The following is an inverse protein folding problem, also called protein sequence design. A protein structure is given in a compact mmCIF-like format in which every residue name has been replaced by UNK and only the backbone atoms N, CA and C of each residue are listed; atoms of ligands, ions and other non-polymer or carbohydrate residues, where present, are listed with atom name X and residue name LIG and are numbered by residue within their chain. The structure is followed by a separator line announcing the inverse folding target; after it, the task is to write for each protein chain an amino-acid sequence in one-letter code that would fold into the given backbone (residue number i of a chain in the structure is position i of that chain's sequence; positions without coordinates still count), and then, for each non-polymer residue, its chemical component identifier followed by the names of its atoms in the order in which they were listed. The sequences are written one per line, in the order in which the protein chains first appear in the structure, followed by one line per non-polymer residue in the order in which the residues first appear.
data_IF_266988956953
#
_entry.id   IF_266988956953
#
_cell.length_a   1.000
_cell.length_b   1.000
_cell.length_c   1.000
_cell.angle_alpha   90.00
_cell.angle_beta   90.00
_cell.angle_gamma   90.00
#
_symmetry.space_group_name_H-M   'P 1'
#
loop_
_entity.id
_entity.type
_entity.pdbx_description
1 polymer ?
#
# COMPACT_ATOMS: atom_id res chain seq x y z
N UNK A 1 -8.65 20.85 -8.58
CA UNK A 1 -9.24 19.61 -8.95
C UNK A 1 -8.18 18.53 -9.38
N UNK A 2 -8.22 17.45 -9.14
CA UNK A 2 -7.70 16.42 -9.69
C UNK A 2 -6.58 15.31 -8.16
N UNK A 3 -6.98 15.92 -7.10
CA UNK A 3 -6.08 14.85 -5.75
C UNK A 3 -6.75 14.36 -5.28
N UNK A 4 -8.30 14.07 -5.38
CA UNK A 4 -9.69 13.96 -4.98
C UNK A 4 -9.33 12.45 -4.52
N UNK A 5 -9.24 12.09 -5.32
CA UNK A 5 -8.74 10.26 -5.60
C UNK A 5 -7.04 9.67 -5.40
N UNK A 6 -6.14 10.73 -4.93
CA UNK A 6 -4.95 10.70 -4.39
C UNK A 6 -4.84 9.31 -2.86
N UNK A 7 -6.05 9.46 -2.13
CA UNK A 7 -5.98 8.68 -0.83
C UNK A 7 -7.53 7.90 -1.15
N UNK A 8 -7.22 6.38 -0.36
CA UNK A 8 -8.79 5.54 -0.20
C UNK A 8 -8.93 6.07 0.83
N UNK A 9 -10.57 6.88 0.38
CA UNK A 9 -11.67 7.64 0.82
C UNK A 9 -13.05 6.59 0.92
N UNK A 10 -13.78 6.80 1.88
CA UNK A 10 -15.02 5.71 1.84
C UNK A 10 -16.09 6.37 2.32
N UNK A 11 -17.25 6.18 2.66
CA UNK A 11 -18.24 7.02 3.32
C UNK A 11 -18.48 6.63 4.58
N UNK A 12 -18.10 5.49 4.35
CA UNK A 12 -18.75 3.97 5.76
C UNK A 12 -19.96 4.04 5.78
N UNK A 13 -20.07 2.93 7.02
CA UNK A 13 -21.88 2.27 7.04
C UNK A 13 -22.29 2.90 8.21
N UNK A 14 -23.61 2.96 8.31
CA UNK A 14 -24.40 2.81 9.62
C UNK A 14 -24.68 1.47 10.52
N UNK A 15 -24.75 1.95 11.29
CA UNK A 15 -25.01 0.62 12.51
C UNK A 15 -26.37 0.99 12.52
N UNK A 16 -27.28 0.15 12.91
CA UNK A 16 -28.88 -0.28 13.61
C UNK A 16 -29.32 0.99 14.22
N UNK A 17 -28.48 1.71 15.15
CA UNK A 17 -28.73 2.90 15.95
C UNK A 17 -28.92 3.79 15.18
N UNK A 18 -28.20 4.18 13.94
CA UNK A 18 -28.10 4.80 12.75
C UNK A 18 -26.28 5.95 13.33
N UNK A 19 -25.52 4.86 14.07
CA UNK A 19 -24.07 6.03 14.00
C UNK A 19 -23.39 6.03 12.84
N UNK A 20 -22.38 6.15 12.88
CA UNK A 20 -21.59 6.51 11.97
C UNK A 20 -20.43 5.23 12.17
N UNK A 21 -19.74 4.05 11.34
CA UNK A 21 -18.81 3.33 11.61
C UNK A 21 -18.05 3.16 10.25
N UNK A 22 -17.20 2.53 10.61
CA UNK A 22 -15.92 2.68 9.79
C UNK A 22 -16.95 2.10 8.14
N UNK A 23 -16.14 1.67 7.15
CA UNK A 23 -16.39 0.75 5.82
C UNK A 23 -16.50 -0.47 6.02
N UNK A 24 -15.35 -0.88 6.84
CA UNK A 24 -15.13 -2.38 7.22
C UNK A 24 -14.53 -2.60 8.41
N UNK A 25 -13.96 -3.52 8.77
CA UNK A 25 -13.63 -4.20 10.14
C UNK A 25 -11.56 -3.81 10.08
N UNK A 26 -11.43 -3.40 8.70
CA UNK A 26 -9.55 -3.48 8.47
C UNK A 26 -8.80 -2.48 10.03
N UNK A 27 -7.69 -3.28 10.42
CA UNK A 27 -6.95 -2.38 11.55
C UNK A 27 -5.73 -2.22 11.25
N UNK A 28 -5.53 -0.51 11.92
CA UNK A 28 -4.18 0.03 11.35
C UNK A 28 -2.70 -1.34 12.45
N UNK A 29 -1.75 -1.09 11.76
CA UNK A 29 -0.59 -2.22 12.00
C UNK A 29 -0.16 -1.76 13.64
N UNK A 30 -0.55 -0.32 14.23
CA UNK A 30 -0.21 0.20 15.86
C UNK A 30 -1.69 -0.03 16.75
N UNK A 31 -2.89 -0.94 15.80
CA UNK A 31 -3.70 -1.33 16.38
C UNK A 31 -5.09 -0.20 16.22
N UNK A 32 -6.50 -0.52 16.98
CA UNK A 32 -7.21 0.25 16.42
C UNK A 32 -7.92 -0.02 14.49
N UNK A 33 -8.59 0.93 14.64
CA UNK A 33 -9.56 0.97 12.97
C UNK A 33 -8.65 1.25 12.38
N UNK A 34 -8.31 1.46 11.08
CA UNK A 34 -7.63 1.63 10.22
C UNK A 34 -8.04 2.77 9.62
N UNK A 35 -9.36 3.33 9.71
CA UNK A 35 -9.74 3.88 9.36
C UNK A 35 -10.54 5.55 10.33
N UNK A 36 -9.74 6.44 9.91
CA UNK A 36 -10.32 7.83 10.25
C UNK A 36 -11.15 8.96 9.74
N UNK A 37 -12.16 9.30 10.62
CA UNK A 37 -13.32 10.13 10.37
C UNK A 37 -12.77 11.47 9.62
N UNK A 38 -12.98 12.15 8.51
CA UNK A 38 -12.21 13.34 8.46
C UNK A 38 -13.85 14.15 8.15
N UNK A 39 -13.41 15.31 8.99
CA UNK A 39 -15.02 16.56 9.23
C UNK A 39 -14.89 17.32 7.97
N UNK A 40 -14.02 17.43 7.23
CA UNK A 40 -14.26 18.67 6.46
C UNK A 40 -14.66 17.83 4.85
N UNK A 41 -14.63 16.52 5.03
CA UNK A 41 -14.75 16.07 3.07
C UNK A 41 -15.97 14.73 3.84
N UNK A 42 -16.19 14.72 4.98
CA UNK A 42 -17.58 13.76 5.61
C UNK A 42 -17.26 12.05 4.84
N UNK A 43 -16.22 11.98 5.25
CA UNK A 43 -15.69 10.47 4.38
C UNK A 43 -14.50 10.01 5.47
N UNK A 44 -14.49 8.74 5.65
CA UNK A 44 -12.85 8.24 5.89
C UNK A 44 -11.92 8.13 5.07
N UNK A 45 -10.94 8.36 5.33
CA UNK A 45 -10.10 8.07 5.04
C UNK A 45 -9.03 6.49 5.26
N UNK A 46 -8.51 5.82 4.73
CA UNK A 46 -7.54 4.91 5.18
C UNK A 46 -6.16 5.11 5.54
N UNK A 47 -5.53 4.42 6.67
CA UNK A 47 -4.55 4.68 6.77
C UNK A 47 -3.79 2.93 7.75
N UNK A 48 -2.62 2.44 7.00
CA UNK A 48 -2.69 1.24 7.31
C UNK A 48 -1.31 1.60 8.81
N UNK A 49 -1.12 2.98 8.69
CA UNK A 49 -0.19 2.95 10.02
C UNK A 49 -0.54 3.84 11.12
N UNK A 50 0.21 5.24 11.33
CA UNK A 50 -0.61 6.16 11.81
C UNK A 50 -1.57 7.06 11.14
N UNK A 51 -2.49 6.96 11.97
CA UNK A 51 -3.41 8.39 11.58
C UNK A 51 -3.28 9.55 10.64
N UNK A 52 -1.53 9.95 10.67
CA UNK A 52 -1.10 10.60 10.07
C UNK A 52 0.00 10.56 9.11
N UNK A 53 -0.56 9.13 8.93
CA UNK A 53 -0.19 8.84 7.79
C UNK A 53 -1.10 7.96 6.82
N UNK A 54 -2.00 8.85 6.34
CA UNK A 54 -3.02 8.44 4.97
C UNK A 54 -2.31 7.69 3.86
N UNK A 55 -3.02 6.74 3.61
CA UNK A 55 -2.51 5.59 2.37
C UNK A 55 -3.06 6.40 1.23
N UNK A 56 -1.73 6.36 0.18
CA UNK A 56 -2.25 6.79 -1.47
C UNK A 56 -2.65 5.77 -1.91
N UNK A 57 -3.60 6.11 -2.74
CA UNK A 57 -4.52 4.91 -3.36
C UNK A 57 -3.79 4.81 -5.02
N UNK A 58 -3.06 3.42 -4.50
CA UNK A 58 -2.15 2.97 -5.90
C UNK A 58 -2.86 2.72 -7.40
N UNK A 59 -4.57 2.42 -7.65
CA UNK A 59 -4.88 2.26 -7.96
C UNK A 59 -5.50 3.54 -9.28
N UNK A 60 -5.22 4.56 -8.48
CA UNK A 60 -5.13 5.83 -9.39
C UNK A 60 -3.97 6.13 -9.97
N UNK A 61 -3.98 6.14 -11.48
CA UNK A 61 -3.28 6.06 -12.22
C UNK A 61 -2.09 7.70 -12.44
N UNK A 62 -2.96 8.70 -11.68
CA UNK A 62 -2.09 9.90 -11.35
C UNK A 62 -1.31 9.61 -10.34
N UNK A 63 -1.50 9.20 -9.18
CA UNK A 63 -0.84 8.71 -8.07
C UNK A 63 0.94 7.61 -8.25
N UNK A 64 0.45 6.55 -9.31
CA UNK A 64 1.59 5.55 -10.02
C UNK A 64 1.86 6.65 -10.93
N UNK A 65 1.56 7.91 -11.17
CA UNK A 65 2.65 8.25 -12.43
C UNK A 65 3.40 9.31 -11.69
N UNK A 66 2.67 9.72 -10.71
CA UNK A 66 3.63 11.19 -9.63
C UNK A 66 4.46 10.39 -8.92
N UNK A 67 4.97 9.16 -8.71
CA UNK A 67 5.40 8.04 -7.62
C UNK A 67 6.91 8.51 -8.59
N UNK A 68 6.15 7.87 -9.93
CA UNK A 68 7.25 7.53 -11.11
C UNK A 68 8.17 8.77 -11.05
N UNK A 69 7.38 10.22 -11.19
CA UNK A 69 7.80 11.49 -11.26
C UNK A 69 9.10 11.91 -10.26
N UNK A 70 8.41 11.76 -8.64
CA UNK A 70 9.01 11.99 -7.65
C UNK A 70 10.62 10.63 -7.68
N UNK A 71 10.70 9.67 -7.75
CA UNK A 71 11.79 8.74 -8.47
C UNK A 71 12.75 9.19 -9.74
N UNK A 72 12.63 9.78 -10.37
CA UNK A 72 13.16 10.53 -11.30
C UNK A 72 13.77 12.15 -10.80
N UNK A 73 12.61 12.77 -10.08
CA UNK A 73 13.58 13.28 -9.64
C UNK A 73 14.62 13.33 -8.78
N UNK A 74 14.46 11.67 -7.61
CA UNK A 74 15.90 11.94 -6.96
C UNK A 74 16.63 11.30 -8.11
N UNK A 75 16.82 10.60 -9.00
CA UNK A 75 17.52 10.25 -9.80
C UNK A 75 18.02 11.58 -10.66
N UNK A 76 17.82 12.14 -10.91
CA UNK A 76 17.89 13.42 -11.64
C UNK A 76 18.73 14.42 -10.35
N UNK A 77 18.81 14.21 -9.17
CA UNK A 77 19.68 14.86 -8.08
C UNK A 77 21.07 13.76 -8.06
N UNK A 78 21.04 12.24 -8.55
CA UNK A 78 22.35 11.81 -8.71
C UNK A 78 22.49 10.35 -7.57
N UNK A 79 21.41 10.20 -7.33
CA UNK A 79 21.41 9.06 -5.83
C UNK A 79 21.49 8.00 -6.96
N UNK A 80 21.99 6.25 -6.29
CA UNK A 80 22.21 5.44 -6.71
C UNK A 80 21.53 4.61 -6.78
N UNK A 81 19.64 4.65 -6.48
CA UNK A 81 18.90 3.40 -5.61
C UNK A 81 17.80 3.73 -4.73
N UNK A 82 17.05 2.99 -4.74
CA UNK A 82 16.06 2.97 -3.80
C UNK A 82 16.06 1.90 -2.67
N UNK A 83 15.26 2.44 -1.81
CA UNK A 83 14.71 1.17 -0.65
C UNK A 83 13.68 1.84 -0.14
N UNK A 84 12.47 1.00 -1.20
CA UNK A 84 11.45 1.14 -0.64
C UNK A 84 11.19 -0.04 0.46
N UNK A 85 9.60 1.08 1.57
CA UNK A 85 9.34 0.30 2.84
C UNK A 85 8.03 -0.32 2.26
N UNK A 86 7.95 -0.60 3.56
CA UNK A 86 6.08 -0.82 3.65
C UNK A 86 5.75 -1.91 2.13
N UNK A 87 6.12 -2.23 1.50
CA UNK A 87 5.37 -3.02 0.17
C UNK A 87 4.64 -3.42 0.04
N UNK A 88 4.49 -4.65 1.34
CA UNK A 88 3.52 -5.75 1.22
C UNK A 88 2.10 -4.51 1.71
N UNK A 89 1.85 -3.34 1.91
CA UNK A 89 0.97 -2.86 2.45
C UNK A 89 0.57 -1.82 1.07
N UNK A 90 1.07 -2.07 -0.36
CA UNK A 90 0.68 -0.39 -1.03
C UNK A 90 -0.72 -0.95 -1.85
N UNK A 91 -1.44 -1.94 -1.50
CA UNK A 91 -2.81 -2.05 -2.40
C UNK A 91 -3.41 -2.85 -1.53
N UNK A 92 -4.69 -2.62 -1.17
CA UNK A 92 -5.72 -3.50 -0.52
C UNK A 92 -7.16 -3.95 -1.27
N UNK A 93 -8.39 -4.38 -0.57
CA UNK A 93 -9.16 -5.26 -1.60
C UNK A 93 -10.66 -3.89 -1.89
N UNK A 94 -10.67 -3.84 -3.58
CA UNK A 94 -11.48 -3.03 -3.85
C UNK A 94 -12.99 -2.82 -3.71
N UNK A 95 -13.06 -4.18 -3.02
CA UNK A 95 -14.44 -4.29 -2.52
C UNK A 95 -14.75 -4.14 -0.85
N UNK A 96 -13.58 -3.74 -0.69
CA UNK A 96 -13.75 -2.99 0.48
C UNK A 96 -14.35 -4.41 2.24
N UNK A 97 -13.93 -5.80 1.87
CA UNK A 97 -14.56 -6.66 2.11
C UNK A 97 -13.73 -6.68 3.88
N UNK A 98 -14.49 -7.61 4.97
CA UNK A 98 -14.16 -7.63 5.96
C UNK A 98 -12.79 -8.55 5.99
N UNK A 99 -11.62 -8.01 6.72
CA UNK A 99 -11.24 -9.37 6.83
C UNK A 99 -11.70 -10.57 7.85
N UNK A 100 -11.52 -11.52 7.70
CA UNK A 100 -11.32 -13.34 8.71
C UNK A 100 -10.82 -12.83 9.97
N UNK A 101 -11.40 -13.08 11.09
CA UNK A 101 -11.12 -13.41 12.45
C UNK A 101 -9.71 -14.66 12.19
N UNK A 102 -8.15 -14.11 12.58
CA UNK A 102 -7.42 -14.96 13.08
C UNK A 102 -7.79 -15.80 14.65
N UNK A 103 -8.26 -17.36 14.54
CA UNK A 103 -8.93 -17.95 15.28
C UNK A 103 -7.70 -18.12 16.59
N UNK A 104 -6.50 -18.05 15.78
CA UNK A 104 -4.95 -18.71 16.60
C UNK A 104 -4.38 -17.21 17.42
N UNK A 105 -4.89 -16.12 17.18
CA UNK A 105 -4.67 -14.87 17.12
C UNK A 105 -4.38 -14.92 19.15
N UNK A 106 -5.30 -15.06 19.77
CA UNK A 106 -5.20 -15.02 21.26
C UNK A 106 -4.97 -13.66 21.51
N UNK A 107 -5.20 -12.50 21.21
CA UNK A 107 -5.12 -11.23 21.34
C UNK A 107 -6.70 -10.59 20.94
N UNK A 108 -6.89 -9.27 21.51
CA UNK A 108 -7.57 -8.56 22.21
C UNK A 108 -8.31 -7.89 20.38
N UNK A 109 -9.69 -7.94 20.10
CA UNK A 109 -10.57 -7.33 19.05
C UNK A 109 -9.66 -5.63 18.42
N UNK A 110 -8.86 -5.34 18.84
CA UNK A 110 -8.33 -4.02 18.61
C UNK A 110 -6.60 -3.95 18.32
N UNK A 111 -6.50 -5.44 18.62
CA UNK A 111 -4.88 -5.60 18.05
C UNK A 111 -4.76 -6.12 16.82
N UNK A 112 -3.68 -5.73 15.69
CA UNK A 112 -4.01 -5.76 14.08
C UNK A 112 -3.86 -7.53 14.26
N UNK A 113 -2.80 -8.05 14.78
CA UNK A 113 -2.92 -9.63 15.19
C UNK A 113 -4.42 -10.46 15.11
N UNK A 114 -5.21 -9.65 15.35
CA UNK A 114 -6.92 -10.31 15.64
C UNK A 114 -7.57 -10.84 14.24
N UNK A 115 -6.71 -10.08 13.17
CA UNK A 115 -7.61 -10.25 12.03
C UNK A 115 -6.42 -11.28 10.63
N UNK A 116 -7.07 -11.95 9.96
CA UNK A 116 -5.71 -12.48 8.85
C UNK A 116 -5.75 -11.70 7.49
N UNK A 117 -4.86 -10.65 7.32
CA UNK A 117 -4.55 -9.69 6.48
C UNK A 117 -4.60 -10.07 5.24
N UNK A 118 -5.77 -10.68 4.50
CA UNK A 118 -5.82 -11.07 3.06
C UNK A 118 -6.27 -10.23 2.20
N UNK A 119 -6.74 -9.02 2.95
CA UNK A 119 -7.90 -8.36 1.98
C UNK A 119 -6.79 -6.33 2.09
N UNK A 120 -5.69 -6.31 2.98
CA UNK A 120 -5.12 -5.01 3.15
C UNK A 120 -3.52 -5.52 3.02
N UNK A 121 -3.11 -6.80 2.37
CA UNK A 121 -1.89 -7.10 2.92
C UNK A 121 -1.28 -7.82 1.20
N UNK A 122 -0.39 -8.05 0.84
CA UNK A 122 0.12 -8.58 -0.28
C UNK A 122 -1.09 -9.03 -1.70
N UNK A 123 -1.58 -7.70 -1.78
CA UNK A 123 -2.31 -7.96 -2.49
C UNK A 123 -1.50 -7.99 -4.22
N UNK A 124 -2.00 -9.06 -5.01
CA UNK A 124 -1.06 -9.60 -6.31
C UNK A 124 -0.63 -8.29 -7.28
N UNK A 125 -1.15 -6.91 -7.05
CA UNK A 125 -1.11 -5.92 -7.85
C UNK A 125 0.74 -5.17 -7.46
N UNK A 126 0.66 -5.22 -6.19
CA UNK A 126 1.81 -4.74 -5.41
C UNK A 126 3.22 -4.96 -6.28
N UNK A 127 2.98 -6.15 -6.34
CA UNK A 127 4.33 -6.79 -7.34
C UNK A 127 4.47 -6.21 -8.70
N UNK A 128 3.26 -6.32 -9.72
CA UNK A 128 3.39 -5.44 -10.79
C UNK A 128 3.43 -4.15 -10.84
N UNK A 129 3.35 -3.75 -10.00
CA UNK A 129 3.90 -2.31 -9.30
C UNK A 129 5.06 -1.59 -9.23
N UNK A 130 6.09 -3.19 -8.37
CA UNK A 130 7.67 -2.92 -7.87
C UNK A 130 8.27 -3.36 -9.03
N UNK A 131 7.88 -4.12 -10.33
CA UNK A 131 8.27 -4.30 -11.37
C UNK A 131 8.30 -3.48 -12.12
N UNK A 132 7.22 -2.53 -12.33
CA UNK A 132 7.11 -1.13 -12.60
C UNK A 132 8.02 -0.05 -12.27
N UNK A 133 8.43 0.06 -11.19
CA UNK A 133 9.00 1.07 -10.78
C UNK A 133 11.02 0.59 -11.00
N UNK A 134 10.96 -0.86 -10.75
CA UNK A 134 12.38 -1.43 -11.50
C UNK A 134 12.70 -1.35 -12.94
N UNK A 135 11.77 -1.51 -13.71
CA UNK A 135 11.86 -1.30 -15.34
C UNK A 135 11.92 0.41 -15.35
N UNK A 136 11.44 1.09 -14.25
CA UNK A 136 11.12 2.60 -14.32
C UNK A 136 12.88 2.76 -14.46
N UNK A 137 13.70 2.96 -13.47
CA UNK A 137 15.28 2.72 -13.13
C UNK A 137 16.15 2.04 -14.08
N UNK A 138 15.87 0.69 -14.75
CA UNK A 138 16.46 0.60 -15.81
C UNK A 138 16.30 1.67 -17.30
N UNK A 139 15.13 1.77 -17.23
CA UNK A 139 15.02 2.80 -18.55
C UNK A 139 15.48 4.06 -18.19
N UNK A 140 15.79 4.89 -17.36
CA UNK A 140 16.20 5.74 -16.70
C UNK A 140 18.21 5.05 -16.88
N UNK A 141 18.60 4.44 -16.38
CA UNK A 141 20.00 3.68 -16.79
C UNK A 141 20.33 3.79 -18.09
N UNK A 142 18.83 3.26 -18.89
CA UNK A 142 19.59 3.14 -20.04
C UNK A 142 19.92 4.35 -21.01
N UNK A 143 18.80 5.09 -20.94
CA UNK A 143 18.37 6.67 -21.15
C UNK A 143 20.32 7.55 -21.06
N UNK A 144 20.43 7.74 -19.61
CA UNK A 144 21.48 8.82 -19.11
C UNK A 144 22.48 7.90 -19.02
N UNK A 145 22.94 6.54 -18.80
CA UNK A 145 23.97 6.26 -18.67
C UNK A 145 24.82 5.43 -17.50
N UNK A 146 25.84 5.35 -17.29
CA UNK A 146 25.99 5.39 -15.60
C UNK A 146 25.79 3.86 -14.98
N UNK A 147 26.35 4.01 -13.63
CA UNK A 147 26.02 2.57 -13.58
C UNK A 147 24.50 1.84 -13.05
N UNK A 148 24.53 0.65 -12.85
CA UNK A 148 22.96 0.04 -12.35
C UNK A 148 22.16 0.45 -11.10
N UNK A 149 21.12 1.52 -11.10
CA UNK A 149 20.95 1.77 -9.91
C UNK A 149 20.41 0.71 -9.17
N UNK A 150 20.44 0.76 -7.88
CA UNK A 150 20.04 -0.45 -7.00
C UNK A 150 18.48 -0.55 -6.67
N UNK A 151 17.60 -0.93 -6.43
CA UNK A 151 16.14 -1.14 -6.18
C UNK A 151 16.67 -2.25 -5.02
N UNK A 152 15.88 -1.95 -3.75
CA UNK A 152 15.52 -2.79 -2.47
C UNK A 152 13.81 -2.73 -1.77
N UNK A 153 13.55 -3.84 -1.79
CA UNK A 153 12.53 -3.79 -1.06
C UNK A 153 11.83 -4.04 0.13
N UNK A 154 11.54 -3.46 1.58
CA UNK A 154 11.58 -4.00 2.44
C UNK A 154 9.87 -4.63 2.65
N UNK A 155 10.14 -6.40 2.96
CA UNK A 155 8.54 -7.05 2.71
C UNK A 155 8.70 -7.68 4.49
N UNK A 156 7.85 -7.65 4.96
CA UNK A 156 7.78 -8.72 6.10
C UNK A 156 6.52 -9.45 5.62
N UNK A 157 6.48 -10.39 4.97
CA UNK A 157 5.50 -11.58 4.24
C UNK A 157 6.41 -12.64 3.99
N UNK A 158 5.37 -13.85 3.96
CA UNK A 158 5.64 -15.24 4.09
C UNK A 158 6.30 -15.28 2.55
N UNK A 159 7.61 -16.63 2.86
CA UNK A 159 8.85 -16.76 2.43
C UNK A 159 8.79 -17.15 0.56
N UNK A 160 7.36 -17.68 0.61
CA UNK A 160 6.62 -17.79 -1.27
C UNK A 160 6.51 -16.67 -1.90
N UNK A 161 5.88 -15.62 -1.02
CA UNK A 161 5.71 -14.12 -1.59
C UNK A 161 6.97 -13.08 -1.45
N UNK A 162 8.07 -13.40 -0.47
CA UNK A 162 8.89 -13.00 -0.64
C UNK A 162 10.09 -13.34 -1.75
N UNK A 163 10.00 -14.87 -2.34
CA UNK A 163 10.74 -14.83 -3.78
C UNK A 163 9.69 -13.99 -5.04
N UNK A 164 8.90 -13.58 -5.04
CA UNK A 164 7.91 -13.04 -6.09
C UNK A 164 8.64 -11.80 -5.99
N UNK A 165 9.49 -10.96 -5.18
CA UNK A 165 9.61 -9.80 -5.25
C UNK A 165 10.87 -9.51 -6.11
N UNK A 166 11.96 -10.92 -6.27
CA UNK A 166 13.04 -11.17 -6.94
C UNK A 166 13.01 -11.17 -8.18
N UNK A 167 11.36 -12.04 -8.56
CA UNK A 167 11.60 -11.99 -10.03
C UNK A 167 10.01 -13.32 -10.03
N UNK A 168 9.81 -13.19 -11.16
CA UNK A 168 8.77 -14.06 -11.54
C UNK A 168 9.36 -15.74 -11.46
N UNK A 169 8.28 -16.90 -12.23
CA UNK A 169 9.02 -18.06 -12.77
C UNK A 169 9.99 -18.19 -13.57
N UNK A 170 9.74 -16.65 -14.56
CA UNK A 170 10.24 -16.88 -15.91
C UNK A 170 11.65 -15.52 -15.59
N UNK A 171 12.30 -15.72 -13.97
CA UNK A 171 13.80 -14.62 -14.38
C UNK A 171 13.69 -13.45 -14.85
N UNK A 172 12.67 -12.92 -15.15
CA UNK A 172 12.96 -11.72 -15.15
C UNK A 172 12.26 -10.59 -14.08
N UNK A 173 13.33 -9.75 -13.12
CA UNK A 173 12.93 -8.41 -12.81
C UNK A 173 13.71 -7.25 -13.63
#
# INVERSE_FOLDING_TARGET
PGYEDYYLWSDGILDDDGNRQPPNNWLSLWSFSGWEWNEERQQYYFHQFSIQQPDLNYRSESVRQEMKDVMTYWLDIGIDGFRVDAVPHIYEDEQLRDEPINPDSGVDSTNWNYLEHIYTKDQPETFELVYSWRAHLDNYTNTVGGDTRMFMTECSSDMDKLVRYYGNEYGTS
#
